data_IF_712156398310
#
_entry.id   IF_712156398310
#
_cell.length_a   1.000
_cell.length_b   1.000
_cell.length_c   1.000
_cell.angle_alpha   90.00
_cell.angle_beta   90.00
_cell.angle_gamma   90.00
#
_symmetry.space_group_name_H-M   'P 1'
#
loop_
_entity.id
_entity.type
_entity.pdbx_description
1 polymer ?
#
# COMPACT_ATOMS: atom_id res chain seq x y z
N UNK A 1 -11.03 -3.85 -2.59
CA UNK A 1 -11.97 -2.91 -2.89
C UNK A 1 -11.94 -1.63 -1.82
N UNK A 2 -12.48 -0.71 -2.14
CA UNK A 2 -12.59 0.49 -1.38
C UNK A 2 -13.69 0.59 -0.12
N UNK A 3 -12.46 1.30 0.92
CA UNK A 3 -13.41 1.67 1.75
C UNK A 3 -13.97 2.69 1.76
N UNK A 4 -15.34 2.60 2.97
CA UNK A 4 -16.21 3.71 2.74
C UNK A 4 -16.22 4.92 2.52
N UNK A 5 -15.38 5.24 3.39
CA UNK A 5 -14.92 7.04 4.04
C UNK A 5 -13.81 7.22 2.42
N UNK A 6 -13.19 6.39 1.85
CA UNK A 6 -12.56 6.65 0.60
C UNK A 6 -13.36 6.56 -0.83
N UNK A 7 -14.80 5.87 -0.68
CA UNK A 7 -15.88 5.95 -2.24
C UNK A 7 -15.82 7.26 -3.11
N UNK A 8 -15.86 8.52 -2.29
CA UNK A 8 -16.37 10.05 -2.71
C UNK A 8 -15.10 10.41 -3.50
N UNK A 9 -13.74 9.72 -2.73
CA UNK A 9 -12.51 10.26 -3.15
C UNK A 9 -11.96 9.85 -4.63
N UNK A 10 -12.20 8.14 -4.66
CA UNK A 10 -12.13 7.69 -5.87
C UNK A 10 -12.90 7.61 -6.71
N UNK A 11 -14.07 8.22 -6.63
CA UNK A 11 -14.90 8.95 -7.75
C UNK A 11 -14.52 10.66 -7.92
N UNK A 12 -13.71 11.09 -7.74
CA UNK A 12 -13.03 12.85 -7.77
C UNK A 12 -12.37 12.62 -9.12
N UNK A 13 -12.49 13.74 -9.41
CA UNK A 13 -11.77 14.09 -10.94
C UNK A 13 -10.34 14.31 -10.37
N UNK A 14 -10.12 14.59 -9.64
CA UNK A 14 -8.59 14.54 -9.20
C UNK A 14 -7.83 13.05 -9.28
N UNK A 15 -8.46 12.39 -8.51
CA UNK A 15 -8.17 10.86 -8.41
C UNK A 15 -7.82 10.17 -9.81
N UNK A 16 -9.19 10.58 -10.79
CA UNK A 16 -9.58 9.94 -12.06
C UNK A 16 -7.87 10.58 -13.32
N UNK A 17 -7.73 12.04 -13.18
CA UNK A 17 -6.85 12.41 -13.53
C UNK A 17 -5.34 12.24 -12.82
N UNK A 18 -5.12 11.48 -11.82
CA UNK A 18 -3.83 11.27 -11.35
C UNK A 18 -3.40 10.26 -11.68
N UNK A 19 -4.34 9.00 -11.61
CA UNK A 19 -4.62 7.74 -11.94
C UNK A 19 -4.00 7.39 -13.51
N UNK A 20 -5.12 8.05 -14.09
CA UNK A 20 -4.54 7.93 -15.35
C UNK A 20 -3.03 8.75 -16.24
N UNK A 21 -2.74 9.74 -15.14
CA UNK A 21 -1.58 10.11 -15.38
C UNK A 21 -0.03 9.13 -15.04
N UNK A 22 -0.55 8.75 -14.05
CA UNK A 22 0.51 7.62 -13.32
C UNK A 22 0.64 6.17 -14.16
N UNK A 23 -0.35 6.07 -14.41
CA UNK A 23 -0.26 4.57 -15.33
C UNK A 23 0.55 5.04 -17.04
N UNK A 24 0.20 6.33 -17.52
CA UNK A 24 1.25 6.86 -18.41
C UNK A 24 2.53 7.04 -18.37
N UNK A 25 2.51 7.54 -16.98
CA UNK A 25 3.97 7.88 -16.70
C UNK A 25 4.89 6.61 -16.62
N UNK A 26 4.36 5.06 -16.16
CA UNK A 26 4.61 4.09 -16.15
C UNK A 26 4.56 3.04 -17.16
N UNK A 27 4.15 3.72 -18.41
CA UNK A 27 4.19 3.19 -19.55
C UNK A 27 3.18 1.43 -19.58
N UNK A 28 2.25 2.08 -18.91
CA UNK A 28 1.23 0.91 -18.32
C UNK A 28 1.91 -0.77 -18.20
N UNK A 29 3.20 -0.12 -17.77
CA UNK A 29 3.95 -1.29 -17.19
C UNK A 29 3.94 -1.15 -15.51
N UNK A 30 3.67 -2.68 -14.74
CA UNK A 30 3.30 -3.13 -13.27
C UNK A 30 5.14 -2.47 -13.29
N UNK A 31 5.24 -2.06 -11.66
CA UNK A 31 6.49 -1.38 -11.44
C UNK A 31 7.07 -1.86 -10.17
N UNK A 32 6.07 -2.60 -9.83
CA UNK A 32 7.03 -4.27 -8.97
C UNK A 32 8.00 -5.05 -9.84
N UNK A 33 9.06 -4.83 -8.88
CA UNK A 33 9.98 -5.83 -9.27
C UNK A 33 10.55 -6.99 -9.74
N UNK A 34 10.78 -7.14 -10.66
CA UNK A 34 10.71 -8.12 -12.10
C UNK A 34 9.58 -8.65 -11.87
N UNK A 35 8.42 -7.78 -12.11
CA UNK A 35 6.70 -7.92 -12.88
C UNK A 35 7.39 -7.15 -14.48
N UNK A 36 6.92 -7.27 -15.48
CA UNK A 36 6.84 -6.64 -16.80
C UNK A 36 5.09 -6.62 -17.07
N UNK A 37 4.18 -7.19 -16.57
CA UNK A 37 2.60 -7.40 -17.01
C UNK A 37 2.27 -6.19 -17.30
N UNK A 38 1.03 -5.89 -17.91
CA UNK A 38 0.66 -4.64 -18.17
C UNK A 38 -0.61 -4.46 -16.67
N UNK A 39 0.24 -3.40 -16.64
CA UNK A 39 -0.58 -2.45 -14.89
C UNK A 39 -1.93 -1.94 -15.14
N UNK A 40 -2.96 -2.30 -14.45
CA UNK A 40 -4.18 -2.15 -14.93
C UNK A 40 -5.05 -1.36 -13.84
N UNK A 41 -3.95 -1.27 -12.73
CA UNK A 41 -4.47 -0.59 -11.57
C UNK A 41 -3.40 0.42 -10.70
N UNK A 42 -3.27 1.46 -9.74
CA UNK A 42 -2.93 2.28 -9.36
C UNK A 42 -2.62 1.95 -7.77
N UNK A 43 -1.79 2.23 -7.40
CA UNK A 43 -1.58 1.40 -5.61
C UNK A 43 -1.01 2.71 -4.86
N UNK A 44 -1.48 2.70 -3.94
CA UNK A 44 -0.84 3.83 -2.91
C UNK A 44 0.17 3.39 -1.76
N UNK A 45 1.03 3.40 -1.88
CA UNK A 45 2.29 2.86 -1.42
C UNK A 45 1.85 3.08 0.40
N UNK A 46 1.63 4.06 0.95
CA UNK A 46 1.14 4.81 2.42
C UNK A 46 -0.39 4.24 2.04
N UNK A 47 -0.97 3.51 2.31
CA UNK A 47 -2.55 3.54 2.57
C UNK A 47 -3.12 4.63 2.73
N UNK A 48 -4.25 4.86 2.09
CA UNK A 48 -5.31 6.39 2.75
C UNK A 48 -6.18 6.05 3.57
N UNK A 49 -6.03 6.58 4.69
CA UNK A 49 -7.08 7.06 5.72
C UNK A 49 -8.23 8.18 6.11
N UNK A 50 -8.61 7.78 6.92
CA UNK A 50 -10.17 9.24 6.87
C UNK A 50 -9.28 10.07 7.80
N UNK A 51 -7.94 10.26 8.18
CA UNK A 51 -6.97 11.53 8.52
C UNK A 51 -6.31 11.91 7.49
N UNK A 52 -5.53 11.23 6.55
CA UNK A 52 -4.84 11.53 5.78
C UNK A 52 -5.43 12.11 4.21
N UNK A 53 -6.87 11.39 3.72
CA UNK A 53 -7.29 11.41 2.80
C UNK A 53 -7.13 12.89 1.93
N UNK A 54 -7.55 13.92 2.78
CA UNK A 54 -7.73 15.25 2.04
C UNK A 54 -6.30 15.96 1.86
N UNK A 55 -4.97 15.30 2.01
CA UNK A 55 -4.09 16.03 2.03
C UNK A 55 -3.63 15.26 0.86
N UNK A 56 -3.66 16.29 -0.29
CA UNK A 56 -3.08 16.17 -1.84
C UNK A 56 -1.31 15.55 -1.57
N UNK A 57 -0.69 15.89 -0.73
CA UNK A 57 0.80 15.41 -0.61
C UNK A 57 0.96 13.97 -0.47
N UNK A 58 -0.27 13.62 0.01
CA UNK A 58 -0.04 11.98 0.53
C UNK A 58 -1.03 11.14 -0.79
N UNK A 59 -2.57 11.65 -1.16
CA UNK A 59 -3.30 11.27 -1.70
C UNK A 59 -2.94 11.40 -3.25
N UNK A 60 -2.88 12.20 -3.61
CA UNK A 60 -2.26 12.36 -5.18
C UNK A 60 -0.48 12.62 -5.48
N UNK A 61 0.02 12.58 -4.44
CA UNK A 61 1.44 12.61 -4.49
C UNK A 61 2.19 11.84 -5.31
N UNK A 62 2.99 11.64 -6.19
CA UNK A 62 3.47 10.55 -7.07
C UNK A 62 4.17 10.00 -6.96
N UNK A 63 5.18 10.28 -6.05
CA UNK A 63 5.72 9.61 -5.18
C UNK A 63 4.91 8.50 -4.23
N UNK A 64 4.01 8.57 -3.64
CA UNK A 64 2.92 7.46 -2.89
C UNK A 64 2.56 6.64 -4.16
N UNK A 65 2.53 6.75 -5.51
CA UNK A 65 1.41 6.21 -6.31
C UNK A 65 2.16 5.10 -7.51
N UNK A 66 2.26 4.12 -7.32
CA UNK A 66 2.45 2.99 -8.38
C UNK A 66 1.34 1.93 -9.29
N UNK A 67 2.12 1.97 -10.51
CA UNK A 67 0.77 1.27 -11.58
C UNK A 67 1.40 -0.31 -11.08
N UNK A 68 0.30 -1.21 -10.90
CA UNK A 68 0.74 -2.61 -10.58
C UNK A 68 -0.50 -3.54 -11.67
N UNK A 69 0.21 -4.10 -12.13
CA UNK A 69 -0.68 -5.23 -12.53
C UNK A 69 -1.54 -6.26 -11.29
N UNK A 70 -3.22 -6.86 -11.95
CA UNK A 70 -4.12 -7.38 -11.25
C UNK A 70 -3.38 -8.39 -10.25
N UNK A 71 -2.31 -9.24 -10.07
CA UNK A 71 -2.34 -10.42 -9.42
C UNK A 71 -0.61 -9.49 -8.40
N UNK A 72 -0.17 -8.51 -8.87
CA UNK A 72 0.67 -7.57 -7.94
C UNK A 72 -0.17 -7.09 -6.81
N UNK A 73 -1.00 -6.21 -7.31
CA UNK A 73 -1.59 -5.13 -6.47
C UNK A 73 -2.56 -6.42 -5.55
N UNK A 74 -3.02 -7.52 -5.83
CA UNK A 74 -4.02 -8.40 -4.70
C UNK A 74 -3.10 -8.98 -3.76
N UNK A 75 -2.15 -9.22 -4.22
CA UNK A 75 -0.67 -10.01 -3.46
C UNK A 75 -0.18 -9.18 -2.14
N UNK A 76 -0.23 -7.88 -2.70
CA UNK A 76 0.59 -6.56 -2.01
C UNK A 76 -0.79 -6.77 -0.54
N UNK A 77 -1.71 -5.80 -1.64
CA UNK A 77 -3.10 -5.74 -0.40
C UNK A 77 -3.49 -6.93 0.27
N UNK A 78 -3.15 -7.96 0.19
CA UNK A 78 -3.30 -9.11 1.18
C UNK A 78 -1.83 -9.17 2.21
N UNK A 79 -1.21 -8.35 1.62
CA UNK A 79 -0.18 -8.35 2.82
C UNK A 79 -0.23 -7.57 4.20
N UNK A 80 -0.55 -6.16 3.24
CA UNK A 80 -0.58 -5.05 4.40
C UNK A 80 -1.76 -5.40 5.30
N UNK A 81 -3.06 -5.97 4.46
CA UNK A 81 -4.07 -6.14 5.42
C UNK A 81 -3.42 -7.43 6.34
N UNK A 82 -2.45 -8.57 6.38
CA UNK A 82 -1.71 -9.29 7.42
C UNK A 82 -1.02 -8.94 8.54
N UNK A 83 0.08 -7.76 8.34
CA UNK A 83 0.78 -7.13 9.34
C UNK A 83 -0.30 -6.50 9.72
N UNK A 84 -1.76 -5.41 9.69
CA UNK A 84 -2.40 -4.55 10.14
C UNK A 84 -2.91 -5.87 11.39
N UNK A 85 -3.96 -6.78 10.99
CA UNK A 85 -4.24 -8.26 11.47
C UNK A 85 -2.87 -8.47 12.96
N UNK A 86 -2.19 -8.94 12.49
CA UNK A 86 -0.93 -9.38 13.24
C UNK A 86 -0.24 -8.42 14.56
N UNK A 87 -0.40 -7.27 14.10
CA UNK A 87 0.25 -6.36 14.92
C UNK A 87 1.39 -6.30 14.93
N UNK A 88 2.80 -5.47 15.60
CA UNK A 88 4.29 -6.14 15.37
C UNK A 88 4.76 -6.59 16.08
N UNK A 89 4.35 -8.08 15.82
CA UNK A 89 5.07 -9.05 16.63
C UNK A 89 6.52 -9.25 17.05
N UNK A 90 7.09 -8.20 16.06
CA UNK A 90 8.69 -7.95 16.31
C UNK A 90 8.69 -7.22 17.58
N UNK A 91 7.80 -6.92 18.09
CA UNK A 91 7.78 -5.93 19.58
C UNK A 91 7.33 -6.96 20.95
N UNK A 92 6.90 -8.02 20.12
CA UNK A 92 6.43 -9.19 21.15
C UNK A 92 8.36 -10.04 21.24
N UNK A 93 8.87 -9.85 20.41
CA UNK A 93 9.86 -11.06 20.49
C UNK A 93 10.99 -10.16 21.30
N UNK A 94 11.67 -10.70 22.09
CA UNK A 94 13.19 -10.22 22.47
C UNK A 94 14.06 -11.51 21.82
N UNK A 95 15.11 -11.10 21.87
CA UNK A 95 16.59 -11.95 21.22
C UNK A 95 17.43 -12.22 22.77
N UNK A 96 17.96 -13.49 22.88
CA UNK A 96 19.10 -13.62 23.67
C UNK A 96 20.73 -13.19 23.62
N UNK A 97 21.29 -12.83 23.77
CA UNK A 97 22.99 -12.52 23.70
C UNK A 97 23.37 -13.42 22.29
N UNK A 98 22.71 -14.57 22.32
CA UNK A 98 23.20 -15.37 21.22
C UNK A 98 22.21 -15.65 19.59
N UNK A 99 21.26 -14.50 19.51
CA UNK A 99 19.99 -14.38 18.94
C UNK A 99 18.94 -15.11 18.56
N UNK A 100 18.83 -16.07 19.61
CA UNK A 100 17.63 -16.81 19.92
C UNK A 100 16.31 -16.15 20.54
N UNK A 101 15.28 -16.41 19.38
CA UNK A 101 13.53 -15.69 20.21
C UNK A 101 13.02 -15.87 21.68
N UNK A 102 13.38 -15.08 22.38
CA UNK A 102 12.63 -15.29 23.97
C UNK A 102 11.06 -14.48 24.15
N UNK A 103 10.15 -14.75 24.63
CA UNK A 103 9.38 -14.50 24.99
C UNK A 103 9.51 -13.26 25.90
N UNK A 104 8.76 -12.03 25.53
CA UNK A 104 9.03 -10.88 26.56
C UNK A 104 8.21 -11.11 27.87
N UNK A 105 8.57 -11.33 29.04
CA UNK A 105 8.23 -11.46 30.15
C UNK A 105 7.09 -10.15 30.28
N UNK A 106 5.29 -10.11 30.35
CA UNK A 106 4.97 -9.56 30.58
C UNK A 106 4.98 -9.14 32.23
N UNK A 107 5.38 -7.55 32.58
CA UNK A 107 4.85 -7.41 34.14
C UNK A 107 3.54 -7.31 34.45
#
# INVERSE_FOLDING_TARGET
>A
MAQDFAKAFYKSKQWKRQRAYILKRDGYICTEEGCFNPATEVHHIVELTPENIKDPSIALAESNLRSLCHDCHDRITKAMKANERSGNILEAISFDASGYPMPIAKA
#
